data_IF_969652792045
#
_entry.id   IF_969652792045
#
_cell.length_a   1.000
_cell.length_b   1.000
_cell.length_c   1.000
_cell.angle_alpha   90.00
_cell.angle_beta   90.00
_cell.angle_gamma   90.00
#
_symmetry.space_group_name_H-M   'P 1'
#
loop_
_entity.id
_entity.type
_entity.pdbx_description
1 polymer ?
#
# COMPACT_ATOMS: atom_id res chain seq x y z
N UNK A 1 1.94 7.98 -0.13
CA UNK A 1 1.60 8.34 1.87
C UNK A 1 0.16 7.97 2.05
N UNK A 2 -1.17 8.68 1.46
CA UNK A 2 -2.69 8.19 1.94
C UNK A 2 -3.17 7.29 2.10
N UNK A 3 -2.66 6.15 1.56
CA UNK A 3 -2.86 4.64 1.58
C UNK A 3 -2.42 4.09 2.68
N UNK A 4 -1.81 4.45 3.13
CA UNK A 4 -0.86 3.99 4.55
C UNK A 4 -0.93 4.99 6.00
N UNK A 5 -2.11 5.62 5.72
CA UNK A 5 -3.01 6.43 6.50
C UNK A 5 -3.49 5.57 7.82
N UNK A 6 -4.72 4.76 7.26
CA UNK A 6 -5.11 3.32 7.82
C UNK A 6 -3.92 2.50 8.68
N UNK A 7 -2.60 2.10 8.16
CA UNK A 7 -1.83 1.76 9.28
C UNK A 7 -1.38 2.06 10.17
N UNK A 8 -0.76 3.78 10.19
CA UNK A 8 -0.11 4.98 10.77
C UNK A 8 -1.04 4.63 12.00
N UNK A 9 -2.74 5.24 11.85
CA UNK A 9 -3.62 5.10 12.94
C UNK A 9 -3.46 4.30 13.54
N UNK A 10 -3.59 3.13 13.64
CA UNK A 10 -3.92 1.69 14.44
C UNK A 10 -2.38 1.48 15.06
N UNK A 11 -1.49 1.78 14.27
CA UNK A 11 -0.22 1.66 14.82
C UNK A 11 -0.08 2.80 16.32
N UNK A 12 -0.70 4.44 15.82
CA UNK A 12 -0.64 5.11 16.51
C UNK A 12 -1.57 4.89 17.86
N UNK A 13 -2.74 3.86 17.66
CA UNK A 13 -3.45 3.41 18.70
C UNK A 13 -2.99 2.46 19.42
N UNK A 14 -2.15 1.56 19.07
CA UNK A 14 -1.49 0.34 19.44
C UNK A 14 -0.19 0.88 20.51
N UNK A 15 0.34 2.15 20.30
CA UNK A 15 1.32 2.82 20.45
C UNK A 15 2.64 2.44 19.92
N UNK A 16 3.30 1.51 18.66
CA UNK A 16 3.97 0.53 18.30
C UNK A 16 4.09 1.77 17.45
N UNK A 17 4.15 2.84 17.46
CA UNK A 17 4.31 4.01 16.06
C UNK A 17 5.73 4.37 16.42
N UNK A 18 6.22 4.51 17.23
CA UNK A 18 7.95 5.21 17.83
C UNK A 18 9.18 3.92 17.12
N UNK A 19 8.20 2.83 17.60
CA UNK A 19 9.32 1.25 17.47
C UNK A 19 9.39 1.24 15.74
N UNK A 20 8.39 1.47 14.90
CA UNK A 20 8.24 1.09 13.41
C UNK A 20 8.91 2.36 12.65
N UNK A 21 9.17 3.50 13.78
CA UNK A 21 9.57 4.74 13.14
C UNK A 21 11.26 4.78 13.06
N UNK A 22 11.77 3.74 14.70
CA UNK A 22 13.01 3.54 14.59
C UNK A 22 13.87 2.18 13.55
N UNK A 23 12.74 1.31 13.24
CA UNK A 23 13.21 0.35 12.55
C UNK A 23 13.54 1.28 11.22
N UNK A 24 12.20 1.76 10.61
CA UNK A 24 12.36 2.68 9.20
C UNK A 24 13.94 3.37 9.23
N UNK A 25 14.45 3.76 10.46
CA UNK A 25 15.64 4.74 10.15
C UNK A 25 17.08 4.25 10.01
N UNK A 26 16.75 2.66 10.73
CA UNK A 26 17.93 2.05 10.24
C UNK A 26 17.94 1.00 9.19
N UNK A 27 16.81 0.82 8.54
CA UNK A 27 16.30 0.26 7.50
C UNK A 27 17.46 1.03 6.16
N UNK A 28 18.26 0.41 5.58
CA UNK A 28 19.21 0.81 4.13
C UNK A 28 18.25 0.08 3.01
N UNK A 29 17.81 -1.17 3.17
CA UNK A 29 17.31 -1.62 1.88
C UNK A 29 15.81 -1.59 1.42
N UNK A 30 15.50 -1.69 0.66
CA UNK A 30 13.85 -1.37 -0.06
C UNK A 30 12.94 -2.20 -0.03
N UNK A 31 13.03 -3.21 0.94
CA UNK A 31 11.85 -3.45 1.79
C UNK A 31 11.22 -3.33 2.73
N UNK A 32 9.75 -3.61 2.25
CA UNK A 32 8.99 -3.23 3.22
C UNK A 32 9.51 -3.33 4.65
N UNK A 33 8.91 -2.52 5.25
CA UNK A 33 9.09 -2.27 7.18
C UNK A 33 7.97 -3.32 7.85
N UNK A 34 6.98 -3.61 6.86
CA UNK A 34 5.89 -4.87 7.27
C UNK A 34 6.50 -5.97 6.77
N UNK A 35 6.92 -6.03 6.34
CA UNK A 35 7.44 -7.92 5.48
C UNK A 35 7.91 -8.36 6.52
N UNK A 36 7.39 -9.90 6.95
CA UNK A 36 7.55 -10.58 7.06
C UNK A 36 7.50 -11.99 7.13
N UNK A 37 9.07 -12.56 6.55
CA UNK A 37 9.06 -13.42 5.51
C UNK A 37 8.76 -14.89 6.35
N UNK A 38 8.63 -15.05 8.05
CA UNK A 38 7.87 -16.60 9.05
C UNK A 38 6.27 -16.01 9.15
N UNK A 39 6.01 -15.08 8.64
CA UNK A 39 4.50 -14.25 8.70
C UNK A 39 3.61 -15.17 8.05
N UNK A 40 2.42 -15.87 8.84
CA UNK A 40 1.48 -16.15 7.54
C UNK A 40 0.98 -14.79 6.89
N UNK A 41 -0.44 -15.17 6.19
CA UNK A 41 -1.12 -14.02 5.19
C UNK A 41 -0.12 -13.48 4.72
N UNK A 42 0.32 -13.80 3.50
CA UNK A 42 1.07 -12.89 2.42
C UNK A 42 2.23 -12.40 3.19
N UNK A 43 2.82 -12.39 4.23
CA UNK A 43 4.81 -12.27 4.38
C UNK A 43 4.14 -10.80 5.11
N UNK A 44 3.47 -10.22 5.17
CA UNK A 44 2.73 -8.61 5.87
C UNK A 44 2.56 -9.27 7.66
N UNK A 45 3.43 -8.18 8.13
CA UNK A 45 2.81 -8.07 9.72
C UNK A 45 1.46 -6.96 10.03
N UNK A 46 1.14 -6.48 9.02
CA UNK A 46 0.23 -5.43 9.26
C UNK A 46 -0.36 -5.87 7.96
N UNK A 47 -1.29 -6.82 8.03
CA UNK A 47 -1.77 -7.76 6.39
C UNK A 47 -3.14 -6.90 6.01
N UNK A 48 -3.90 -6.49 7.69
CA UNK A 48 -5.27 -5.91 7.78
C UNK A 48 -5.32 -4.41 7.01
N UNK A 49 -4.16 -3.93 7.35
CA UNK A 49 -4.42 -2.29 7.41
C UNK A 49 -3.37 -1.88 5.95
N UNK A 50 -2.69 -3.25 5.54
CA UNK A 50 -1.74 -2.49 4.63
C UNK A 50 -2.21 -1.49 3.52
N UNK A 51 -1.10 -1.11 2.91
CA UNK A 51 -1.60 -0.15 1.81
C UNK A 51 -2.21 -0.87 0.40
N UNK A 52 -2.90 0.13 0.30
CA UNK A 52 -3.76 -0.26 -1.13
C UNK A 52 -3.23 -0.88 -2.17
N UNK A 53 -1.77 -0.48 -2.63
CA UNK A 53 -0.94 -0.56 -3.37
C UNK A 53 -0.85 -2.25 -3.39
N UNK A 54 -0.52 -2.79 -1.75
CA UNK A 54 -0.05 -3.60 -1.61
C UNK A 54 -1.59 -4.96 -1.59
N UNK A 55 -2.59 -4.58 -1.87
CA UNK A 55 -3.74 -4.80 -1.71
C UNK A 55 -4.21 -5.42 -3.16
N UNK A 56 -3.99 -4.25 -4.46
CA UNK A 56 -4.31 -4.55 -6.03
C UNK A 56 -2.84 -5.07 -6.36
N UNK A 57 -1.78 -4.66 -5.67
CA UNK A 57 -0.55 -5.81 -6.64
C UNK A 57 -0.76 -7.26 -6.38
N UNK A 58 -1.14 -8.21 -7.31
CA UNK A 58 -0.98 -9.61 -7.67
C UNK A 58 -2.77 -10.06 -8.04
N UNK A 59 -3.46 -8.84 -7.70
CA UNK A 59 -5.50 -9.09 -7.92
C UNK A 59 -5.69 -8.75 -8.65
N UNK A 60 -4.47 -7.25 -9.02
CA UNK A 60 -5.70 -5.92 -10.09
C UNK A 60 -5.39 -6.15 -11.50
N UNK A 61 -5.84 -5.77 -12.32
CA UNK A 61 -5.57 -5.12 -13.67
C UNK A 61 -5.48 -3.60 -13.63
N UNK A 62 -4.49 -3.43 -15.00
CA UNK A 62 -4.59 -2.44 -15.58
C UNK A 62 -4.82 -2.28 -17.09
N UNK A 63 -5.42 -0.75 -17.38
CA UNK A 63 -5.86 -1.41 -19.09
C UNK A 63 -4.38 -0.38 -19.56
N UNK A 64 -3.87 -1.25 -20.59
CA UNK A 64 -2.82 -0.55 -21.79
C UNK A 64 -3.39 0.41 -22.40
N UNK A 65 -2.40 0.66 -23.44
CA UNK A 65 -2.87 1.85 -24.19
C UNK A 65 -3.44 1.44 -25.16
N UNK A 66 -3.98 0.15 -25.72
CA UNK A 66 -4.57 -0.50 -26.50
C UNK A 66 -6.08 -1.14 -25.89
N UNK A 67 -6.13 -0.66 -24.96
CA UNK A 67 -7.72 -0.83 -24.69
C UNK A 67 -7.84 -2.33 -23.33
N UNK A 68 -6.44 -3.48 -23.44
CA UNK A 68 -6.61 -4.44 -23.23
C UNK A 68 -6.27 -4.45 -21.15
N UNK A 69 -6.70 -5.10 -20.84
CA UNK A 69 -6.62 -5.60 -19.21
C UNK A 69 -5.58 -6.45 -19.54
N UNK A 70 -4.34 -6.05 -18.33
CA UNK A 70 -3.57 -6.71 -18.39
C UNK A 70 -3.25 -6.97 -16.51
N UNK A 71 -2.67 -8.28 -16.25
CA UNK A 71 -2.68 -8.48 -14.59
C UNK A 71 -1.38 -7.39 -13.85
N UNK A 72 -1.56 -6.97 -12.99
CA UNK A 72 -0.42 -6.09 -12.22
C UNK A 72 0.15 -7.03 -11.15
N UNK A 73 1.13 -7.92 -11.62
CA UNK A 73 2.31 -8.77 -11.11
C UNK A 73 3.18 -8.19 -11.65
N UNK A 74 4.14 -9.22 -10.75
CA UNK A 74 6.13 -9.16 -11.15
C UNK A 74 6.28 -9.84 -12.17
N UNK A 75 7.30 -9.89 -12.83
CA UNK A 75 7.89 -10.53 -14.04
C UNK A 75 7.61 -12.07 -13.68
N UNK A 76 7.96 -12.29 -12.77
CA UNK A 76 8.31 -13.63 -12.45
C UNK A 76 7.06 -14.50 -12.22
N UNK A 77 6.08 -13.72 -11.61
CA UNK A 77 4.50 -14.58 -11.92
C UNK A 77 4.15 -14.43 -13.71
N UNK A 78 4.02 -13.50 -14.12
CA UNK A 78 3.61 -13.04 -15.52
C UNK A 78 4.16 -14.70 -15.97
N UNK A 79 5.21 -14.80 -16.21
CA UNK A 79 6.48 -15.75 -16.64
C UNK A 79 5.66 -17.31 -16.24
N UNK A 80 5.01 -17.32 -15.54
CA UNK A 80 4.91 -18.71 -14.65
C UNK A 80 2.97 -18.98 -15.07
N UNK A 81 2.28 -18.23 -14.98
CA UNK A 81 0.61 -18.16 -15.85
C UNK A 81 0.78 -18.19 -17.24
N UNK A 82 -0.08 -19.34 -17.40
CA UNK A 82 -0.51 -19.97 -18.22
C UNK A 82 -1.58 -19.13 -19.41
N UNK A 83 -1.48 -18.27 -20.22
CA UNK A 83 -2.56 -17.40 -20.71
C UNK A 83 -4.32 -18.04 -20.81
N UNK A 84 -4.49 -19.18 -21.34
CA UNK A 84 -5.34 -19.35 -21.73
C UNK A 84 -6.85 -19.40 -20.66
N UNK A 85 -6.30 -19.97 -19.15
CA UNK A 85 -7.02 -20.02 -18.06
C UNK A 85 -7.51 -18.55 -17.79
N UNK A 86 -6.54 -17.43 -17.59
CA UNK A 86 -6.78 -16.02 -17.24
C UNK A 86 -7.84 -15.45 -17.65
N UNK A 87 -7.73 -15.18 -18.92
CA UNK A 87 -8.81 -14.45 -19.63
C UNK A 87 -10.02 -13.84 -19.14
N UNK A 88 -10.59 -15.58 -18.54
CA UNK A 88 -12.51 -15.74 -18.32
C UNK A 88 -12.11 -14.81 -16.39
N UNK A 89 -10.88 -14.27 -15.76
CA UNK A 89 -10.70 -13.95 -14.85
C UNK A 89 -10.16 -12.43 -14.93
N UNK A 90 -9.59 -12.26 -15.58
CA UNK A 90 -9.04 -10.62 -15.76
C UNK A 90 -9.95 -9.92 -16.21
N UNK A 91 -11.04 -10.27 -16.98
CA UNK A 91 -12.27 -9.33 -16.74
C UNK A 91 -12.69 -9.28 -15.31
N UNK A 92 -12.93 -10.07 -14.78
CA UNK A 92 -13.65 -9.83 -13.48
C UNK A 92 -12.61 -8.84 -12.39
N UNK A 93 -11.17 -8.90 -12.25
CA UNK A 93 -10.31 -8.12 -11.57
C UNK A 93 -10.75 -6.84 -11.57
N UNK A 94 -10.54 -6.42 -10.07
CA UNK A 94 -10.57 -4.78 -10.28
C UNK A 94 -9.44 -4.18 -10.98
N UNK A 95 -10.08 -2.92 -11.70
CA UNK A 95 -9.23 -1.99 -12.20
C UNK A 95 -8.31 -0.97 -11.06
N UNK A 96 -6.67 -0.90 -11.08
CA UNK A 96 -5.64 -0.68 -10.42
C UNK A 96 -6.18 0.68 -10.21
N UNK A 97 -6.39 1.54 -11.86
CA UNK A 97 -6.93 3.35 -11.88
C UNK A 97 -7.82 3.22 -11.15
N UNK A 98 -9.18 2.75 -11.54
CA UNK A 98 -10.59 3.06 -10.83
C UNK A 98 -10.08 3.30 -9.27
N UNK A 99 -9.17 2.42 -8.41
CA UNK A 99 -8.98 2.44 -7.06
C UNK A 99 -8.39 3.46 -6.48
N UNK A 100 -7.05 4.09 -7.63
CA UNK A 100 -6.42 5.67 -7.31
C UNK A 100 -7.16 6.50 -7.89
N UNK A 101 -7.89 6.78 -8.36
CA UNK A 101 -8.83 7.87 -8.84
C UNK A 101 -9.90 7.84 -7.54
N UNK A 102 -10.17 7.20 -7.25
CA UNK A 102 -11.13 7.54 -5.61
C UNK A 102 -10.18 7.73 -4.35
N UNK A 103 -8.97 7.22 -4.50
CA UNK A 103 -8.02 7.84 -3.82
C UNK A 103 -7.71 9.19 -3.85
N UNK A 104 -7.39 9.57 -4.94
CA UNK A 104 -7.58 10.73 -5.55
C UNK A 104 -8.08 11.95 -5.32
N UNK A 105 -9.96 11.25 -5.46
CA UNK A 105 -10.65 12.06 -4.62
C UNK A 105 -11.46 11.94 -3.61
N UNK A 106 -10.33 11.53 -2.67
CA UNK A 106 -10.21 12.10 -1.01
C UNK A 106 -9.33 13.41 -1.00
N UNK A 107 -7.93 13.00 -1.18
CA UNK A 107 -7.02 13.96 -1.37
C UNK A 107 -6.18 14.05 -2.61
N UNK A 108 -6.54 15.00 -3.28
CA UNK A 108 -5.99 15.23 -4.54
C UNK A 108 -4.39 15.60 -4.08
N UNK A 109 -3.78 16.23 -3.05
CA UNK A 109 -2.55 16.93 -2.86
C UNK A 109 -1.63 16.05 -2.27
N UNK A 110 -2.20 15.08 -1.54
CA UNK A 110 -1.18 14.26 -1.03
C UNK A 110 -1.52 12.56 -2.00
N UNK A 111 -2.76 12.38 -2.60
CA UNK A 111 -2.54 11.17 -3.65
C UNK A 111 -1.49 11.16 -5.32
N UNK A 112 -1.22 12.49 -5.45
CA UNK A 112 -0.48 13.04 -6.45
C UNK A 112 1.30 12.38 -6.47
N UNK A 113 1.65 12.40 -4.69
CA UNK A 113 2.49 12.62 -4.31
C UNK A 113 3.25 11.05 -4.19
N UNK A 114 4.26 10.49 -5.60
CA UNK A 114 4.63 9.22 -5.30
C UNK A 114 6.22 9.21 -4.23
N UNK A 115 6.22 8.39 -3.56
CA UNK A 115 7.29 7.83 -2.22
C UNK A 115 7.13 6.56 -2.47
N UNK A 116 8.65 6.02 -2.55
CA UNK A 116 9.08 4.78 -1.55
C UNK A 116 8.20 4.46 -0.56
N UNK A 117 7.52 2.46 -0.76
CA UNK A 117 6.87 2.22 0.40
C UNK A 117 7.25 2.70 1.97
N UNK A 118 8.68 2.28 2.02
CA UNK A 118 9.12 2.78 3.28
C UNK A 118 9.01 4.43 3.50
N UNK A 119 9.31 5.35 2.41
CA UNK A 119 9.10 6.93 2.90
C UNK A 119 7.39 7.21 3.25
N UNK A 120 6.65 6.62 2.34
CA UNK A 120 5.13 6.98 2.70
C UNK A 120 4.97 6.49 3.57
N UNK A 121 5.15 4.95 4.66
CA UNK A 121 5.01 5.02 5.66
C UNK A 121 5.33 5.55 6.86
N UNK A 122 6.53 6.10 6.78
CA UNK A 122 6.86 6.95 7.56
C UNK A 122 6.46 8.54 7.48
N UNK A 123 6.02 9.01 6.40
CA UNK A 123 5.00 10.32 6.18
C UNK A 123 4.09 10.28 6.87
N UNK A 124 3.37 8.83 6.51
CA UNK A 124 1.88 8.42 7.60
C UNK A 124 1.88 8.88 8.73
N UNK A 125 2.71 7.97 9.27
CA UNK A 125 3.35 8.07 11.01
C UNK A 125 3.44 9.08 11.08
N UNK A 126 4.08 10.01 10.76
CA UNK A 126 4.55 11.57 11.04
C UNK A 126 3.35 12.23 10.96
N UNK A 127 2.59 12.45 10.25
CA UNK A 127 1.41 13.12 9.66
C UNK A 127 0.44 12.72 10.80
N UNK A 128 0.27 11.11 11.37
CA UNK A 128 -0.75 10.99 12.42
C UNK A 128 -0.82 11.20 13.51
N UNK A 129 0.67 11.29 13.87
CA UNK A 129 0.93 11.73 15.11
C UNK A 129 0.82 13.07 15.04
N UNK A 130 1.43 14.19 14.38
CA UNK A 130 1.28 15.37 14.28
C UNK A 130 -0.44 16.02 14.50
N UNK A 131 -1.06 15.13 13.80
CA UNK A 131 -2.67 15.66 13.77
C UNK A 131 -3.17 15.11 15.69
N UNK A 132 -3.01 14.25 15.90
CA UNK A 132 -3.16 13.60 16.84
C UNK A 132 -2.74 14.34 18.60
N UNK A 133 -1.41 15.14 18.06
CA UNK A 133 -0.93 15.80 19.17
C UNK A 133 -1.54 17.48 19.55
N UNK A 134 -1.72 17.53 17.86
CA UNK A 134 -2.08 19.10 17.67
C UNK A 134 -4.30 19.22 18.26
N UNK A 135 -4.92 17.66 18.02
CA UNK A 135 -5.76 18.07 18.60
C UNK A 135 -5.92 17.91 19.92
N UNK A 136 -5.51 17.59 20.73
CA UNK A 136 -4.90 16.73 22.04
C UNK A 136 -5.23 18.40 22.88
N UNK A 137 -4.31 18.86 22.36
CA UNK A 137 -4.04 20.68 22.77
C UNK A 137 -5.33 21.49 22.69
N UNK A 138 -6.47 20.97 21.72
CA UNK A 138 -7.48 21.56 21.38
C UNK A 138 -8.31 21.17 22.34
N UNK A 139 -8.66 20.08 22.97
CA UNK A 139 -9.54 19.70 23.96
C UNK A 139 -9.07 19.86 25.15
#
# INVERSE_FOLDING_TARGET
>A
MLEFLPAAYELYLAGENEIILKNLEHQTDSICVFYNPFGRNGFCSNFVHRGLVCRLFGFSTRTDKYGNRILVTCNEIKRTIQSDSLGQYINRAPEMSSYYLRLYSTDPILSIQYFPVNESIRKALNNTMLDFQYRIIRA
#
